data_IF_677342037466
#
_entry.id   IF_677342037466
#
_cell.length_a   1.000
_cell.length_b   1.000
_cell.length_c   1.000
_cell.angle_alpha   90.00
_cell.angle_beta   90.00
_cell.angle_gamma   90.00
#
_symmetry.space_group_name_H-M   'P 1'
#
loop_
_entity.id
_entity.type
_entity.pdbx_description
1 polymer ?
#
# COMPACT_ATOMS: atom_id res chain seq x y z
N UNK A 1 -9.06 -19.69 -4.49
CA UNK A 1 -9.12 -18.95 -2.82
C UNK A 1 -9.54 -17.44 -2.71
N UNK A 2 -10.51 -16.70 -2.29
CA UNK A 2 -10.46 -15.32 -2.19
C UNK A 2 -10.31 -15.12 -0.60
N UNK A 3 -9.53 -13.23 -0.83
CA UNK A 3 -9.25 -13.08 0.49
C UNK A 3 -9.75 -11.47 0.91
N UNK A 4 -10.77 -11.77 0.07
CA UNK A 4 -11.21 -10.30 0.07
C UNK A 4 -12.29 -10.24 -1.11
N UNK A 5 -13.36 -8.67 -1.07
CA UNK A 5 -14.25 -8.71 -2.55
C UNK A 5 -14.21 -7.04 -2.63
N UNK A 6 -14.65 -6.66 -3.61
CA UNK A 6 -15.34 -5.54 -4.34
C UNK A 6 -16.81 -4.86 -3.70
N UNK A 7 -15.95 -3.83 -2.89
CA UNK A 7 -17.35 -2.85 -2.51
C UNK A 7 -17.56 -1.57 -3.48
N UNK A 8 -18.41 -2.08 -4.51
CA UNK A 8 -18.39 -0.93 -5.35
C UNK A 8 -18.91 0.21 -5.20
N UNK A 9 -19.91 0.20 -3.64
CA UNK A 9 -20.46 1.64 -3.05
C UNK A 9 -19.63 2.17 -2.34
N UNK A 10 -18.63 1.56 -1.90
CA UNK A 10 -17.22 2.56 -1.36
C UNK A 10 -16.42 3.18 -2.55
N UNK A 11 -16.61 2.13 -3.64
CA UNK A 11 -15.56 1.97 -4.60
C UNK A 11 -14.20 1.23 -3.88
N UNK A 12 -14.11 0.65 -3.12
CA UNK A 12 -12.91 -0.40 -2.34
C UNK A 12 -12.92 -1.85 -2.73
N UNK A 13 -11.08 -2.10 -2.11
CA UNK A 13 -11.27 -3.64 -1.98
C UNK A 13 -11.25 -3.96 -0.91
N UNK A 14 -12.14 -4.81 0.17
CA UNK A 14 -11.95 -4.99 1.24
C UNK A 14 -11.38 -6.31 1.51
N UNK A 15 -10.10 -5.85 2.01
CA UNK A 15 -9.87 -7.76 2.37
C UNK A 15 -10.31 -7.82 3.66
N UNK A 16 -10.33 -9.31 3.80
CA UNK A 16 -11.34 -9.80 5.20
C UNK A 16 -10.63 -10.86 5.95
N UNK A 17 -9.33 -11.44 5.17
CA UNK A 17 -7.93 -11.89 5.02
C UNK A 17 -6.90 -11.05 5.43
N UNK A 18 -6.11 -10.84 6.02
CA UNK A 18 -4.55 -10.10 6.05
C UNK A 18 -3.31 -10.95 5.34
N UNK A 19 -3.67 -13.00 5.44
CA UNK A 19 -2.67 -13.67 4.98
C UNK A 19 -2.77 -13.60 3.85
N UNK A 20 -2.54 -12.57 3.24
CA UNK A 20 -2.95 -12.94 1.15
C UNK A 20 -1.87 -13.56 0.86
N UNK A 21 -1.11 -13.86 -0.31
CA UNK A 21 -0.02 -14.83 -0.60
C UNK A 21 0.78 -13.89 -1.16
N UNK A 22 0.74 -12.96 -1.42
CA UNK A 22 1.66 -11.63 -1.64
C UNK A 22 1.24 -10.17 -0.75
N UNK A 23 2.01 -9.06 -0.50
CA UNK A 23 1.55 -8.23 0.12
C UNK A 23 0.74 -7.39 -1.07
N UNK A 24 -0.39 -7.00 -0.63
CA UNK A 24 -1.30 -5.56 -1.37
C UNK A 24 -1.03 -4.44 -1.07
N UNK A 25 -0.71 -3.66 -2.09
CA UNK A 25 -0.22 -2.17 -1.92
C UNK A 25 -1.46 -1.63 -2.32
N UNK A 26 -1.51 -0.45 -1.43
CA UNK A 26 -2.36 0.90 -2.23
C UNK A 26 -1.24 2.06 -2.40
N UNK A 27 -1.78 3.26 -2.85
CA UNK A 27 -0.97 4.44 -2.50
C UNK A 27 -2.09 5.30 -2.35
N UNK A 28 -1.11 6.33 -1.58
CA UNK A 28 -1.83 7.35 -1.04
C UNK A 28 -0.89 8.99 -1.15
N UNK A 29 -1.55 9.53 -1.38
CA UNK A 29 -1.14 11.19 -1.75
C UNK A 29 -1.47 11.62 -2.91
N UNK A 30 -0.53 12.31 -3.55
CA UNK A 30 -1.01 13.88 -4.16
C UNK A 30 0.51 13.73 -5.39
N UNK A 31 0.77 14.40 -6.49
CA UNK A 31 1.69 14.47 -7.06
C UNK A 31 2.72 14.72 -6.64
N UNK A 32 2.77 15.09 -5.60
CA UNK A 32 4.11 15.61 -4.34
C UNK A 32 4.30 15.11 -3.55
N UNK A 33 3.43 14.17 -2.88
CA UNK A 33 3.40 13.40 -1.28
C UNK A 33 3.00 12.13 -2.38
N UNK A 34 3.93 11.18 -1.96
CA UNK A 34 3.18 9.58 -2.34
C UNK A 34 3.89 8.49 -1.10
N UNK A 35 2.93 8.07 -1.11
CA UNK A 35 2.67 6.89 0.58
C UNK A 35 2.33 5.62 -0.42
N UNK A 36 2.85 4.55 0.10
CA UNK A 36 2.69 2.81 -0.33
C UNK A 36 2.80 2.38 1.47
N UNK A 37 1.18 1.76 1.11
CA UNK A 37 0.97 1.14 2.46
C UNK A 37 0.33 -0.39 1.79
N UNK A 38 0.85 -1.05 2.48
CA UNK A 38 0.01 -2.95 2.29
C UNK A 38 -0.88 -2.50 3.22
N UNK A 39 -1.43 -4.01 3.02
CA UNK A 39 -2.38 -4.56 4.09
C UNK A 39 -2.11 -4.53 5.33
N UNK A 40 -0.51 -4.73 5.19
CA UNK A 40 -0.47 -5.09 6.85
C UNK A 40 0.75 -4.61 7.71
N UNK A 41 -0.25 -2.66 7.02
CA UNK A 41 0.48 -1.63 7.54
C UNK A 41 1.92 -1.10 6.88
N UNK A 42 3.03 -2.42 5.89
CA UNK A 42 4.26 -1.65 5.75
C UNK A 42 4.04 -0.93 4.67
N UNK A 43 5.56 -0.48 4.36
CA UNK A 43 5.35 0.49 2.86
C UNK A 43 6.35 1.64 3.69
N UNK A 44 6.74 2.80 2.72
CA UNK A 44 7.27 4.07 3.09
C UNK A 44 6.32 5.13 2.30
N UNK A 45 6.87 6.43 2.83
CA UNK A 45 6.38 7.15 2.11
C UNK A 45 7.54 8.49 1.83
N UNK A 46 7.36 9.20 0.64
CA UNK A 46 8.62 9.88 -0.08
C UNK A 46 8.02 11.76 -0.74
N UNK A 47 8.35 12.64 -0.88
CA UNK A 47 8.00 13.96 -1.05
C UNK A 47 8.66 14.21 -2.49
N UNK A 48 8.37 14.19 -3.77
CA UNK A 48 8.95 14.17 -4.85
C UNK A 48 9.23 13.21 -6.02
N UNK A 49 10.26 12.23 -5.30
CA UNK A 49 11.31 10.98 -5.73
C UNK A 49 11.03 9.96 -4.44
N UNK A 50 10.39 8.43 -4.99
CA UNK A 50 10.43 7.39 -4.48
C UNK A 50 11.99 7.18 -3.82
N UNK A 51 13.43 7.25 -4.51
CA UNK A 51 14.07 7.11 -4.56
C UNK A 51 14.99 8.11 -3.61
N UNK A 52 15.21 9.22 -3.40
CA UNK A 52 15.71 10.11 -2.65
C UNK A 52 14.98 11.41 -1.95
N UNK A 53 14.27 11.35 -2.14
CA UNK A 53 12.88 11.77 -1.11
C UNK A 53 12.28 10.92 0.03
N UNK A 54 13.37 9.88 0.31
CA UNK A 54 11.89 8.88 1.13
C UNK A 54 12.44 9.78 2.54
N UNK A 55 11.11 9.50 3.09
CA UNK A 55 10.75 9.75 4.85
C UNK A 55 10.60 8.49 5.53
N UNK A 56 10.42 7.59 5.41
CA UNK A 56 10.63 6.38 6.00
C UNK A 56 11.49 5.11 4.96
N UNK A 57 11.74 4.06 5.92
CA UNK A 57 13.02 3.16 5.10
C UNK A 57 12.13 2.25 5.10
N UNK A 58 11.45 1.48 4.23
CA UNK A 58 11.86 0.09 3.89
C UNK A 58 12.56 -0.94 3.09
N UNK A 59 12.58 -2.25 3.48
CA UNK A 59 13.57 -3.04 3.07
C UNK A 59 12.53 -4.29 1.91
N UNK A 60 12.97 -3.91 0.54
CA UNK A 60 12.56 -4.65 0.01
C UNK A 60 13.14 -5.69 -0.05
N UNK A 61 12.38 -7.46 -0.52
CA UNK A 61 12.58 -8.80 -0.73
C UNK A 61 12.69 -9.41 0.66
N UNK A 62 12.22 -8.87 1.83
CA UNK A 62 12.85 -9.40 3.38
C UNK A 62 13.28 -10.67 3.22
#
# INVERSE_FOLDING_TARGET
>A
MRYGHFDDAAREYVITRPDTPRSWSNYLGSRLYGGIATQNAGGYSFFRSGGTGRLLRMRFNG
#
